data_IF_688791363065
#
_entry.id   IF_688791363065
#
_cell.length_a   1.000
_cell.length_b   1.000
_cell.length_c   1.000
_cell.angle_alpha   90.00
_cell.angle_beta   90.00
_cell.angle_gamma   90.00
#
_symmetry.space_group_name_H-M   'P 1'
#
loop_
_entity.id
_entity.type
_entity.pdbx_description
1 polymer ?
#
# COMPACT_ATOMS: atom_id res chain seq x y z
N UNK A 1 -14.12 1.12 15.73
CA UNK A 1 -13.42 2.58 15.15
C UNK A 1 -13.86 2.56 13.55
N UNK A 2 -14.36 3.89 13.93
CA UNK A 2 -15.87 3.65 12.97
C UNK A 2 -14.80 3.95 11.35
N UNK A 3 -13.31 4.18 10.83
CA UNK A 3 -13.22 4.27 9.70
C UNK A 3 -12.73 2.89 8.93
N UNK A 4 -13.03 1.95 9.27
CA UNK A 4 -12.95 0.52 8.33
C UNK A 4 -14.18 -0.05 8.51
N UNK A 5 -15.26 0.57 8.88
CA UNK A 5 -16.95 -0.01 8.91
C UNK A 5 -17.34 0.77 7.58
N UNK A 6 -18.31 -0.12 6.88
CA UNK A 6 -19.23 0.33 6.04
C UNK A 6 -19.99 1.65 6.11
N UNK A 7 -20.32 2.39 5.50
CA UNK A 7 -21.31 3.92 5.86
C UNK A 7 -22.41 3.14 6.20
N UNK A 8 -23.44 2.01 5.42
CA UNK A 8 -24.27 1.23 5.84
C UNK A 8 -24.58 0.81 7.77
N UNK A 9 -23.47 0.63 8.04
CA UNK A 9 -22.96 -0.05 8.99
C UNK A 9 -22.67 0.87 10.45
N UNK A 10 -21.98 2.31 9.55
CA UNK A 10 -21.92 4.06 10.70
C UNK A 10 -23.54 4.61 10.68
N UNK A 11 -24.11 4.28 9.67
CA UNK A 11 -25.19 4.92 9.72
C UNK A 11 -26.37 4.48 10.33
N UNK A 12 -25.93 2.75 10.40
CA UNK A 12 -27.33 1.84 11.63
C UNK A 12 -26.67 2.21 13.13
N UNK A 13 -25.23 2.15 13.30
CA UNK A 13 -24.73 2.94 14.70
C UNK A 13 -25.15 4.07 15.16
N UNK A 14 -25.47 5.22 14.38
CA UNK A 14 -26.08 6.41 14.74
C UNK A 14 -27.49 6.39 15.02
N UNK A 15 -28.00 5.62 14.31
CA UNK A 15 -29.64 5.79 14.47
C UNK A 15 -29.42 4.73 15.68
N UNK A 16 -29.14 3.14 16.23
CA UNK A 16 -29.42 2.57 17.38
C UNK A 16 -28.88 2.78 19.14
N UNK A 17 -27.32 4.12 18.44
CA UNK A 17 -26.84 4.25 19.63
C UNK A 17 -27.13 5.74 20.07
N UNK A 18 -27.72 6.41 19.37
CA UNK A 18 -27.69 7.81 19.38
C UNK A 18 -29.04 8.16 19.15
N UNK A 19 -30.05 7.29 18.49
CA UNK A 19 -31.25 7.80 18.20
C UNK A 19 -31.35 8.96 16.85
N UNK A 20 -30.23 9.23 16.22
CA UNK A 20 -30.13 10.12 14.94
C UNK A 20 -29.97 9.52 13.59
N UNK A 21 -31.24 10.12 13.05
CA UNK A 21 -31.17 9.68 11.48
C UNK A 21 -30.28 10.90 10.94
N UNK A 22 -29.19 10.02 10.48
CA UNK A 22 -27.93 11.43 9.53
C UNK A 22 -28.20 10.65 8.02
N UNK A 23 -28.54 11.79 7.26
CA UNK A 23 -28.19 10.99 5.95
C UNK A 23 -27.01 10.44 5.37
N UNK A 24 -26.99 9.66 4.21
CA UNK A 24 -25.69 8.75 3.80
C UNK A 24 -24.67 10.13 3.56
N UNK A 25 -24.93 11.45 2.99
CA UNK A 25 -24.44 11.76 2.43
C UNK A 25 -23.32 12.59 4.04
N UNK A 26 -24.12 12.90 4.79
CA UNK A 26 -23.51 13.43 5.95
C UNK A 26 -22.33 12.65 6.59
N UNK A 27 -23.18 11.40 6.32
CA UNK A 27 -22.28 10.29 7.03
C UNK A 27 -20.99 9.93 6.17
N UNK A 28 -21.00 10.12 5.29
CA UNK A 28 -19.92 10.08 4.12
C UNK A 28 -18.96 11.14 4.73
N UNK A 29 -18.96 12.35 4.83
CA UNK A 29 -18.72 13.70 5.12
C UNK A 29 -17.65 13.98 6.31
N UNK A 30 -18.73 12.90 7.20
CA UNK A 30 -17.64 12.65 8.66
C UNK A 30 -16.47 11.69 8.94
N UNK A 31 -17.06 10.28 7.72
CA UNK A 31 -15.83 9.60 7.61
C UNK A 31 -15.17 9.75 7.11
N UNK A 32 -15.78 10.26 5.98
CA UNK A 32 -13.97 11.33 5.16
C UNK A 32 -12.70 12.03 5.68
N UNK A 33 -13.95 12.75 6.31
CA UNK A 33 -12.95 14.02 7.88
C UNK A 33 -12.19 13.21 8.59
N UNK A 34 -13.04 12.19 9.21
CA UNK A 34 -12.07 11.35 9.71
C UNK A 34 -10.87 10.35 9.65
N UNK A 35 -11.61 9.93 8.21
CA UNK A 35 -10.35 9.34 7.71
C UNK A 35 -9.25 10.48 7.50
N UNK A 36 -9.38 11.52 6.95
CA UNK A 36 -8.24 12.73 6.82
C UNK A 36 -7.44 13.18 8.26
N UNK A 37 -8.09 13.13 9.49
CA UNK A 37 -7.51 13.43 10.39
C UNK A 37 -6.87 12.18 10.84
N UNK A 38 -6.93 10.74 10.72
CA UNK A 38 -6.15 9.90 11.31
C UNK A 38 -5.15 9.59 10.46
N UNK A 39 -5.12 9.25 9.53
CA UNK A 39 -4.54 8.82 8.33
C UNK A 39 -3.61 9.88 7.05
N UNK A 40 -3.81 11.52 7.09
CA UNK A 40 -3.52 12.29 6.91
C UNK A 40 -3.81 12.26 5.86
N UNK A 41 -3.03 13.99 5.14
CA UNK A 41 -3.86 13.85 3.90
C UNK A 41 -2.72 12.88 2.38
N UNK A 42 -3.30 11.74 2.01
CA UNK A 42 -2.71 11.20 1.07
C UNK A 42 -2.12 11.88 0.11
N UNK A 43 -2.31 12.97 0.11
CA UNK A 43 -1.52 13.52 -1.59
C UNK A 43 -0.31 14.28 -0.90
N UNK A 44 -0.52 14.63 -0.02
CA UNK A 44 1.08 14.91 1.28
C UNK A 44 1.81 13.85 1.24
N UNK A 45 0.98 12.51 1.93
CA UNK A 45 1.96 11.43 2.10
C UNK A 45 2.94 11.18 0.42
N UNK A 46 2.19 11.28 -0.52
CA UNK A 46 2.66 10.95 -1.80
C UNK A 46 3.95 11.68 -2.44
N UNK A 47 3.93 13.48 -1.92
CA UNK A 47 4.61 13.76 -2.13
C UNK A 47 6.00 13.62 -1.24
N UNK A 48 5.87 13.11 0.10
CA UNK A 48 6.75 12.67 0.63
C UNK A 48 7.61 11.25 0.18
N UNK A 49 6.94 10.76 -0.17
CA UNK A 49 8.34 9.36 -0.85
C UNK A 49 9.03 10.02 -1.54
N UNK A 50 9.07 11.19 -2.32
CA UNK A 50 10.43 11.27 -3.15
C UNK A 50 11.95 12.09 -2.26
N UNK A 51 11.16 13.10 -1.31
CA UNK A 51 12.32 12.77 0.52
C UNK A 51 12.86 11.50 1.20
N UNK A 52 11.41 10.44 1.18
CA UNK A 52 11.89 9.26 2.09
C UNK A 52 12.94 8.35 1.06
N UNK A 53 12.84 8.72 -0.78
CA UNK A 53 14.02 7.75 -1.25
C UNK A 53 15.41 8.56 -1.42
N UNK A 54 15.52 9.89 -0.86
CA UNK A 54 16.73 10.41 -0.73
C UNK A 54 17.26 10.15 1.01
N UNK A 55 16.50 10.45 1.64
CA UNK A 55 16.51 9.97 3.50
C UNK A 55 16.75 8.14 3.13
N UNK A 56 16.24 7.61 2.11
CA UNK A 56 17.12 6.33 2.17
C UNK A 56 18.29 6.24 1.92
N UNK A 57 18.53 6.47 0.77
CA UNK A 57 19.39 6.39 0.09
C UNK A 57 20.58 7.01 0.64
N UNK A 58 20.71 8.08 1.60
CA UNK A 58 21.52 8.41 2.19
C UNK A 58 22.03 8.03 3.49
N UNK A 59 21.21 7.34 4.12
CA UNK A 59 21.21 6.51 5.32
C UNK A 59 21.99 4.71 4.96
N UNK A 60 21.63 4.53 3.49
CA UNK A 60 22.15 3.17 3.24
C UNK A 60 22.17 3.55 1.62
N UNK A 61 23.74 3.98 1.88
CA UNK A 61 24.23 4.26 0.33
C UNK A 61 24.28 2.82 -0.47
N UNK A 62 24.00 2.80 -1.76
CA UNK A 62 23.83 1.50 -2.39
C UNK A 62 22.24 0.61 -2.33
N UNK A 63 21.74 1.30 -1.78
CA UNK A 63 20.03 0.91 -1.59
C UNK A 63 19.66 1.45 -3.38
N UNK A 64 18.95 -0.15 -3.66
CA UNK A 64 18.30 -0.18 -5.05
C UNK A 64 16.59 0.47 -4.91
N UNK A 65 16.39 1.69 -4.89
CA UNK A 65 15.15 2.29 -4.78
C UNK A 65 14.13 2.71 -6.09
N UNK A 66 13.55 2.28 -6.23
CA UNK A 66 12.94 2.60 -7.90
C UNK A 66 11.42 2.57 -7.34
N UNK A 67 10.55 4.29 -7.88
CA UNK A 67 9.36 4.51 -7.89
C UNK A 67 8.97 4.77 -8.87
N UNK A 68 7.92 3.84 -9.21
CA UNK A 68 6.72 3.23 -10.40
C UNK A 68 5.88 4.21 -10.39
N UNK A 69 5.20 5.34 -11.28
CA UNK A 69 4.30 6.24 -11.25
C UNK A 69 3.91 5.78 -12.60
N UNK A 70 2.23 6.13 -12.79
CA UNK A 70 1.35 5.80 -13.83
C UNK A 70 1.99 6.98 -14.74
N UNK A 71 2.13 6.53 -15.95
CA UNK A 71 2.92 7.55 -16.70
C UNK A 71 1.77 8.98 -17.40
N UNK A 72 0.49 8.44 -17.47
CA UNK A 72 -0.26 9.80 -17.61
C UNK A 72 -0.87 10.47 -16.87
N UNK A 73 -0.95 9.70 -15.43
CA UNK A 73 -1.96 10.03 -14.66
C UNK A 73 -1.19 10.77 -13.77
N UNK A 74 0.26 10.24 -13.38
CA UNK A 74 1.18 10.72 -12.34
C UNK A 74 0.88 9.82 -11.06
N UNK A 75 0.07 9.00 -10.93
CA UNK A 75 -0.54 8.06 -9.77
C UNK A 75 0.75 7.09 -9.39
N UNK A 76 0.88 7.41 -8.10
CA UNK A 76 1.78 5.85 -7.39
C UNK A 76 1.28 4.65 -8.10
N UNK A 77 1.98 3.93 -8.33
CA UNK A 77 1.80 2.43 -8.71
C UNK A 77 2.22 1.53 -7.70
N UNK A 78 3.70 1.57 -7.52
CA UNK A 78 4.62 0.84 -6.33
C UNK A 78 6.26 1.54 -5.98
N UNK A 79 6.46 1.07 -5.23
CA UNK A 79 7.93 1.61 -4.30
C UNK A 79 8.45 -0.06 -4.33
N UNK A 80 9.96 -0.33 -5.17
CA UNK A 80 10.59 -0.97 -4.44
C UNK A 80 11.91 -0.52 -3.70
N UNK A 81 12.06 -1.08 -2.48
CA UNK A 81 13.40 -0.77 -1.53
C UNK A 81 13.91 -2.03 -1.28
N UNK A 82 15.25 -2.37 -2.51
CA UNK A 82 15.93 -3.42 -2.08
C UNK A 82 17.40 -2.98 -1.88
N UNK A 83 17.87 -3.06 0.00
CA UNK A 83 19.23 -3.05 0.16
C UNK A 83 19.74 -4.73 0.66
N UNK A 84 18.93 -4.82 1.75
CA UNK A 84 19.33 -6.01 2.38
C UNK A 84 18.46 -7.30 1.82
N UNK A 85 17.90 -6.82 0.97
CA UNK A 85 17.35 -8.28 0.35
C UNK A 85 18.43 -8.44 -0.95
N UNK A 86 19.22 -7.76 -1.43
CA UNK A 86 20.05 -8.20 -2.81
C UNK A 86 21.09 -8.60 -1.98
N UNK A 87 22.18 -7.91 -1.12
CA UNK A 87 22.99 -8.61 -0.13
C UNK A 87 22.21 -9.60 0.41
N UNK A 88 21.77 -10.27 0.78
CA UNK A 88 20.75 -11.02 1.70
C UNK A 88 21.06 -12.30 0.89
N UNK A 89 20.37 -11.75 -0.28
CA UNK A 89 20.35 -12.96 -1.50
C UNK A 89 21.69 -13.87 -1.88
N UNK A 90 23.06 -13.19 -1.33
CA UNK A 90 23.91 -14.04 -1.63
C UNK A 90 24.01 -14.86 -0.01
N UNK A 91 23.56 -14.96 0.62
CA UNK A 91 23.22 -15.73 2.03
C UNK A 91 22.02 -16.23 2.42
N UNK A 92 21.53 -16.61 1.13
CA UNK A 92 19.85 -17.36 0.85
C UNK A 92 20.62 -18.90 0.50
N UNK A 93 19.89 -20.16 0.21
CA UNK A 93 20.29 -21.03 0.20
C UNK A 93 19.92 -21.10 -0.97
N UNK A 94 20.79 -21.75 -1.80
CA UNK A 94 20.61 -22.16 -3.38
C UNK A 94 19.48 -22.72 -3.59
N UNK A 95 17.84 -22.29 -4.31
CA UNK A 95 17.10 -22.94 -5.05
C UNK A 95 17.38 -23.48 -6.09
N UNK A 96 17.35 -24.80 -5.89
CA UNK A 96 17.70 -25.27 -7.52
C UNK A 96 16.20 -25.24 -8.85
N UNK A 97 15.78 -24.33 -9.29
CA UNK A 97 14.77 -24.45 -10.03
C UNK A 97 15.29 -25.78 -11.58
N UNK A 98 14.50 -26.64 -10.97
CA UNK A 98 14.07 -27.33 -12.19
C UNK A 98 13.00 -26.44 -12.97
N UNK A 99 13.50 -26.00 -14.16
CA UNK A 99 12.46 -25.87 -15.47
C UNK A 99 12.17 -27.12 -16.10
N UNK A 100 10.81 -26.63 -15.89
CA UNK A 100 9.60 -27.83 -16.21
C UNK A 100 9.78 -28.04 -17.62
N UNK A 101 10.10 -26.87 -18.74
CA UNK A 101 10.08 -26.80 -19.96
C UNK A 101 10.62 -28.19 -21.00
N UNK A 102 11.48 -29.24 -19.89
CA UNK A 102 11.74 -30.33 -20.47
C UNK A 102 11.44 -32.07 -19.71
N UNK A 103 10.43 -31.63 -19.31
CA UNK A 103 9.85 -32.80 -18.79
C UNK A 103 8.96 -33.28 -19.29
N UNK A 104 9.79 -34.35 -20.79
CA UNK A 104 9.19 -35.10 -21.76
C UNK A 104 9.15 -36.74 -20.92
N UNK A 105 7.96 -37.03 -20.18
CA UNK A 105 7.44 -37.93 -19.52
C UNK A 105 7.44 -39.27 -20.75
N UNK A 106 7.71 -40.16 -20.31
CA UNK A 106 8.45 -41.40 -20.55
C UNK A 106 6.67 -42.40 -21.25
N UNK A 107 5.99 -41.61 -20.97
CA UNK A 107 5.18 -42.30 -21.47
C UNK A 107 4.83 -41.46 -23.07
N UNK A 108 5.14 -42.00 -24.14
CA UNK A 108 4.64 -41.37 -25.14
C UNK A 108 3.27 -42.62 -25.15
#
# INVERSE_FOLDING_TARGET
MFVTKRLVDVFSDFLTSYGLDVSYHQTWIGVEKVKGMLFGDHTLSYKQLHWYMDAANNTNPGSHIVLYCDDETNRFHRLFVLQGCIEGFNYCRPILFIDGTFIKGKYK
#
